data_IF_366108891060
#
_entry.id   IF_366108891060
#
_cell.length_a   1.000
_cell.length_b   1.000
_cell.length_c   1.000
_cell.angle_alpha   90.00
_cell.angle_beta   90.00
_cell.angle_gamma   90.00
#
_symmetry.space_group_name_H-M   'P 1'
#
loop_
_entity.id
_entity.type
_entity.pdbx_description
1 polymer ?
#
# COMPACT_ATOMS: atom_id res chain seq x y z
N UNK A 1 -16.36 -10.29 -4.16
CA UNK A 1 -15.37 -9.17 -2.95
C UNK A 1 -13.69 -10.12 -3.56
N UNK A 2 -13.20 -9.81 -3.91
CA UNK A 2 -12.06 -10.01 -4.24
C UNK A 2 -10.88 -9.73 -2.95
N UNK A 3 -11.03 -9.81 -1.84
CA UNK A 3 -10.64 -9.87 -0.75
C UNK A 3 -11.27 -9.07 0.43
N UNK A 4 -11.07 -9.04 1.74
CA UNK A 4 -11.42 -8.26 2.85
C UNK A 4 -10.30 -7.76 4.02
N UNK A 5 -9.28 -7.00 3.35
CA UNK A 5 -8.20 -6.85 4.16
C UNK A 5 -8.25 -5.76 4.95
N UNK A 6 -7.58 -6.14 6.21
CA UNK A 6 -7.67 -4.58 7.44
C UNK A 6 -6.69 -4.43 6.88
N UNK A 7 -6.17 -3.03 6.80
CA UNK A 7 -4.92 -2.26 6.89
C UNK A 7 -4.40 -1.69 7.89
N UNK A 8 -3.72 -1.18 8.73
CA UNK A 8 -2.53 -1.40 10.00
C UNK A 8 -1.34 -0.80 9.48
N UNK A 9 -0.80 -0.33 8.52
CA UNK A 9 0.32 0.26 8.35
C UNK A 9 0.30 1.26 6.71
N UNK A 10 1.14 1.71 7.21
CA UNK A 10 1.64 2.57 5.60
C UNK A 10 3.22 2.33 5.35
N UNK A 11 3.80 2.03 4.21
CA UNK A 11 4.77 1.89 3.50
C UNK A 11 5.41 2.68 2.42
N UNK A 12 6.44 2.53 2.10
CA UNK A 12 7.18 3.64 0.99
C UNK A 12 8.04 2.38 0.20
N UNK A 13 7.06 2.16 -1.09
CA UNK A 13 8.26 1.07 -1.86
C UNK A 13 9.17 2.01 -3.46
N UNK A 14 10.54 1.70 -2.70
CA UNK A 14 11.00 2.09 -4.20
C UNK A 14 11.55 0.84 -5.29
N UNK A 15 10.74 1.77 -6.40
CA UNK A 15 10.54 0.77 -7.96
C UNK A 15 12.15 0.86 -8.25
N UNK A 16 12.20 -0.02 -9.65
CA UNK A 16 13.50 -0.43 -9.67
C UNK A 16 14.14 0.61 -10.31
N UNK A 17 13.32 1.68 -10.89
CA UNK A 17 13.92 2.56 -11.77
C UNK A 17 15.01 3.87 -10.41
N UNK A 18 14.24 3.85 -9.44
CA UNK A 18 14.44 4.60 -8.00
C UNK A 18 13.35 5.44 -7.41
N UNK A 19 12.55 5.91 -8.60
CA UNK A 19 11.11 6.58 -8.08
C UNK A 19 10.29 5.36 -7.06
N UNK A 20 9.88 6.35 -5.65
CA UNK A 20 8.96 5.91 -4.59
C UNK A 20 8.08 5.89 -4.42
N UNK A 21 7.20 5.56 -4.17
CA UNK A 21 5.47 5.90 -3.45
C UNK A 21 5.05 4.93 -2.30
N UNK A 22 3.80 5.66 -2.42
CA UNK A 22 3.78 5.39 -0.62
C UNK A 22 2.47 4.40 -1.10
N UNK A 23 2.64 3.54 -0.56
CA UNK A 23 0.93 2.73 0.27
C UNK A 23 0.43 2.13 1.31
N UNK A 24 -1.00 2.23 1.26
CA UNK A 24 -1.41 1.19 2.76
C UNK A 24 -1.73 0.11 2.58
N UNK A 25 -1.53 -0.55 3.81
CA UNK A 25 -1.64 -2.44 3.58
C UNK A 25 -1.58 -2.71 5.36
N UNK A 26 -0.86 -3.94 5.30
CA UNK A 26 -1.16 -4.49 6.53
C UNK A 26 0.25 -5.44 6.12
N UNK A 27 0.60 -6.25 7.78
CA UNK A 27 2.16 -6.66 7.73
C UNK A 27 2.32 -7.89 6.62
N UNK A 28 1.00 -8.65 6.14
CA UNK A 28 1.22 -9.63 5.00
C UNK A 28 1.48 -9.09 3.52
N UNK A 29 0.31 -7.83 3.16
CA UNK A 29 1.37 -6.98 2.00
C UNK A 29 2.42 -6.91 2.29
N UNK A 30 3.23 -5.92 3.30
CA UNK A 30 3.92 -5.83 3.40
C UNK A 30 5.74 -7.03 3.58
N UNK A 31 5.52 -8.14 4.02
CA UNK A 31 5.81 -9.54 3.57
C UNK A 31 6.13 -9.51 1.93
N UNK A 32 4.88 -9.47 1.84
CA UNK A 32 4.87 -9.65 0.27
C UNK A 32 5.83 -8.76 -0.82
N UNK A 33 5.71 -7.53 -0.25
CA UNK A 33 6.75 -6.12 -0.99
C UNK A 33 8.07 -6.79 -0.76
N UNK A 34 8.13 -7.34 0.45
CA UNK A 34 9.74 -8.01 0.73
C UNK A 34 9.77 -8.62 -0.11
N UNK A 35 9.27 -9.95 -0.04
CA UNK A 35 9.73 -11.16 -1.03
C UNK A 35 9.16 -10.76 -2.03
N UNK A 36 8.79 -9.16 -2.57
CA UNK A 36 9.69 -9.07 -4.20
C UNK A 36 10.47 -8.17 -4.42
N UNK A 37 10.89 -7.69 -3.37
CA UNK A 37 11.79 -6.85 -3.72
C UNK A 37 13.50 -7.81 -3.62
N UNK A 38 13.23 -9.34 -2.74
CA UNK A 38 14.12 -10.04 -2.89
C UNK A 38 14.31 -11.11 -4.22
N UNK A 39 12.90 -10.96 -4.71
CA UNK A 39 12.88 -11.47 -6.38
C UNK A 39 12.94 -10.27 -7.33
N UNK A 40 13.49 -9.08 -7.33
CA UNK A 40 13.95 -8.11 -7.59
C UNK A 40 12.76 -7.39 -8.85
N UNK A 41 11.53 -7.70 -8.45
CA UNK A 41 10.18 -6.67 -9.10
C UNK A 41 9.74 -5.51 -8.43
N UNK A 42 10.55 -4.98 -7.00
CA UNK A 42 10.63 -3.41 -6.87
C UNK A 42 12.34 -3.80 -6.00
N UNK A 43 12.32 -2.20 -5.52
CA UNK A 43 14.05 -2.17 -4.84
C UNK A 43 14.00 -2.69 -3.80
N UNK A 44 12.78 -2.36 -2.70
CA UNK A 44 12.99 -2.22 -1.57
C UNK A 44 11.72 -1.70 -1.42
N UNK A 45 11.44 -2.39 0.27
CA UNK A 45 9.97 -1.66 0.57
C UNK A 45 10.49 -1.40 2.50
N UNK A 46 9.65 -0.12 2.79
CA UNK A 46 10.58 0.53 4.07
C UNK A 46 8.90 0.44 4.82
N UNK A 47 8.53 0.73 6.44
CA UNK A 47 7.40 0.77 6.81
C UNK A 47 7.94 2.02 7.57
N UNK A 48 6.87 2.88 7.45
CA UNK A 48 6.53 4.53 7.17
C UNK A 48 5.74 4.58 8.96
N UNK A 49 4.78 3.75 9.00
CA UNK A 49 4.02 4.18 10.25
C UNK A 49 3.08 2.38 10.32
N UNK A 50 3.60 1.94 11.60
CA UNK A 50 2.62 0.72 11.91
C UNK A 50 1.47 1.22 12.95
N UNK A 51 0.36 0.58 13.19
CA UNK A 51 -0.74 0.54 13.85
C UNK A 51 -1.31 2.11 13.63
N UNK A 52 -1.93 2.49 12.24
CA UNK A 52 -3.02 3.11 11.77
C UNK A 52 -4.21 3.45 12.44
N UNK A 53 -4.73 4.31 13.08
CA UNK A 53 -6.23 3.82 13.42
C UNK A 53 -7.28 3.57 12.08
N UNK A 54 -8.01 3.04 12.74
CA UNK A 54 -9.41 1.92 11.54
C UNK A 54 -10.25 3.13 11.51
N UNK A 55 -9.78 4.29 11.11
CA UNK A 55 -10.75 5.67 10.54
C UNK A 55 -11.57 5.22 9.44
N UNK A 56 -12.83 6.06 9.36
CA UNK A 56 -13.88 5.61 8.04
C UNK A 56 -12.61 5.56 6.62
N UNK A 57 -11.33 6.56 7.06
CA UNK A 57 -10.64 6.70 5.54
C UNK A 57 -10.51 5.53 5.08
N UNK A 58 -9.42 4.81 6.04
CA UNK A 58 -8.94 3.75 5.81
C UNK A 58 -10.40 2.33 5.63
N UNK A 59 -11.26 2.33 5.83
CA UNK A 59 -12.55 1.92 5.68
C UNK A 59 -12.89 1.64 4.27
N UNK A 60 -13.20 2.95 3.80
CA UNK A 60 -13.36 3.71 2.04
C UNK A 60 -12.25 3.09 1.55
N UNK A 61 -10.86 2.92 2.04
CA UNK A 61 -9.71 2.56 1.38
C UNK A 61 -9.99 0.84 0.71
N UNK A 62 -9.86 0.20 2.19
CA UNK A 62 -10.46 -1.46 2.01
C UNK A 62 -11.20 -1.72 1.36
N UNK A 63 -12.41 -1.28 1.17
CA UNK A 63 -13.14 -1.78 0.09
C UNK A 63 -12.65 -1.28 -1.15
N UNK A 64 -12.61 -0.16 -1.75
CA UNK A 64 -12.08 0.20 -2.99
C UNK A 64 -11.04 -0.44 -3.42
N UNK A 65 -9.88 -1.16 -2.56
CA UNK A 65 -8.92 -1.91 -2.82
C UNK A 65 -9.27 -3.21 -2.88
N UNK A 66 -10.36 -4.00 -2.05
CA UNK A 66 -10.86 -5.59 -2.10
C UNK A 66 -12.25 -5.67 -3.31
N UNK A 67 -12.44 -4.46 -3.65
CA UNK A 67 -13.14 -4.58 -5.10
C UNK A 67 -12.65 -4.91 -6.63
N UNK A 68 -11.00 -4.39 -6.37
CA UNK A 68 -10.50 -3.79 -7.59
C UNK A 68 -8.97 -5.31 -7.50
N UNK A 69 -8.30 -5.19 -6.92
CA UNK A 69 -7.32 -5.65 -6.40
C UNK A 69 -7.08 -6.95 -6.04
N UNK A 70 -6.48 -8.12 -6.10
CA UNK A 70 -6.05 -9.03 -5.17
C UNK A 70 -4.25 -8.74 -4.51
N UNK A 71 -4.32 -9.21 -3.66
CA UNK A 71 -2.97 -9.58 -2.30
C UNK A 71 -2.15 -10.23 -3.50
N UNK A 72 -1.21 -9.84 -3.47
CA UNK A 72 -0.05 -10.84 -4.11
C UNK A 72 0.35 -11.71 -3.48
N UNK A 73 0.48 -13.09 -3.79
CA UNK A 73 0.47 -14.03 -2.87
C UNK A 73 1.81 -14.70 -2.97
N UNK A 74 1.99 -15.96 -3.00
CA UNK A 74 3.84 -15.96 -2.34
C UNK A 74 4.27 -16.89 -4.11
N UNK A 75 3.68 -16.71 -5.07
CA UNK A 75 3.81 -17.52 -5.96
C UNK A 75 3.85 -15.64 -7.25
N UNK A 76 3.83 -15.04 -6.41
CA UNK A 76 4.27 -13.81 -7.33
C UNK A 76 5.07 -13.16 -8.49
N UNK A 77 4.96 -13.17 -9.55
CA UNK A 77 6.10 -13.12 -10.93
C UNK A 77 6.57 -11.99 -11.56
N UNK A 78 5.30 -11.16 -10.65
CA UNK A 78 5.59 -9.43 -10.68
C UNK A 78 4.91 -9.25 -9.79
N UNK A 79 4.96 -7.85 -9.44
CA UNK A 79 4.74 -6.72 -8.42
C UNK A 79 3.57 -5.75 -9.18
N UNK A 80 2.59 -5.52 -8.71
CA UNK A 80 1.26 -4.63 -9.38
C UNK A 80 1.18 -3.50 -7.90
N UNK A 81 1.53 -2.50 -8.57
CA UNK A 81 1.35 -0.70 -8.06
C UNK A 81 -0.29 -0.61 -8.61
N UNK A 82 -1.28 -0.60 -7.43
CA UNK A 82 -2.28 -0.13 -7.04
C UNK A 82 -2.76 1.16 -7.38
N UNK A 83 -3.64 1.57 -8.56
CA UNK A 83 -3.84 2.89 -9.08
C UNK A 83 -4.99 3.35 -8.02
N UNK A 84 -4.67 4.59 -8.08
CA UNK A 84 -5.75 4.93 -7.31
C UNK A 84 -6.50 6.45 -8.20
N UNK A 85 -7.91 6.00 -8.29
CA UNK A 85 -8.94 7.30 -8.60
C UNK A 85 -9.03 8.44 -7.86
N UNK A 86 -9.47 9.56 -8.37
CA UNK A 86 -9.52 10.84 -7.59
C UNK A 86 -10.30 10.67 -6.58
N UNK A 87 -11.57 9.85 -6.31
CA UNK A 87 -12.42 9.48 -5.34
C UNK A 87 -11.37 8.80 -3.78
N UNK A 88 -10.83 7.73 -4.34
CA UNK A 88 -10.26 7.27 -3.69
C UNK A 88 -8.71 8.05 -3.10
N UNK A 89 -8.61 8.66 -3.73
CA UNK A 89 -7.11 9.71 -3.48
C UNK A 89 -7.39 10.52 -1.99
N UNK A 90 -8.94 11.22 -1.98
CA UNK A 90 -9.17 11.60 -1.35
C UNK A 90 -9.09 11.26 0.38
N UNK A 91 -9.73 10.06 0.40
CA UNK A 91 -9.57 8.99 1.54
C UNK A 91 -7.90 8.56 1.86
N UNK A 92 -7.09 8.19 0.68
CA UNK A 92 -5.85 7.94 0.94
C UNK A 92 -4.93 8.89 1.56
N UNK A 93 -4.97 10.15 0.87
CA UNK A 93 -4.37 11.23 1.79
C UNK A 93 -4.97 11.82 2.77
N UNK A 94 -5.86 11.72 2.99
CA UNK A 94 -6.73 11.90 4.61
C UNK A 94 -5.61 10.90 5.68
N UNK A 95 -6.27 9.75 5.37
CA UNK A 95 -4.97 8.62 6.27
C UNK A 95 -3.56 8.90 6.16
N UNK A 96 -3.23 9.91 5.36
CA UNK A 96 -1.40 9.91 5.70
C UNK A 96 -1.11 11.43 6.26
N UNK A 97 -2.24 12.02 5.89
CA UNK A 97 -2.23 13.54 7.07
C UNK A 97 -2.57 13.24 8.54
N UNK A 98 -3.41 12.23 9.01
CA UNK A 98 -3.82 11.82 9.80
C UNK A 98 -2.69 11.12 10.82
N UNK A 99 -1.85 10.20 9.98
CA UNK A 99 -0.50 9.57 10.67
C UNK A 99 0.65 10.50 10.32
N UNK A 100 0.53 11.80 10.02
CA UNK A 100 1.39 12.99 9.75
C UNK A 100 2.93 12.72 8.09
N UNK A 101 2.27 11.87 7.56
CA UNK A 101 2.79 11.34 6.44
C UNK A 101 2.97 12.38 5.27
N UNK A 102 3.99 13.13 4.80
CA UNK A 102 3.81 13.54 3.49
C UNK A 102 3.98 12.72 2.74
N UNK A 103 3.17 13.09 1.87
CA UNK A 103 3.46 12.46 0.30
C UNK A 103 4.64 13.26 -0.63
N UNK A 104 5.91 13.03 -0.43
CA UNK A 104 6.86 13.81 -0.93
C UNK A 104 6.27 13.37 -2.60
N UNK A 105 6.46 14.78 -3.37
CA UNK A 105 6.53 14.91 -4.91
C UNK A 105 8.37 14.98 -5.25
N UNK A 106 8.90 13.94 -5.11
CA UNK A 106 9.77 13.68 -6.21
C UNK A 106 9.60 13.49 -7.58
#
# INVERSE_FOLDING_TARGET
MKSNETFTLIQEITRLDGTKYIEIGNMMMNGRAELAAERGYIKSVRIMQLNISHSQHVINYEKYIGERYEMPDENMTSWEEWQKDDRILKDFNAILHENHISANKE
#
